data_IF_148648224570
#
_entry.id   IF_148648224570
#
_cell.length_a   1.000
_cell.length_b   1.000
_cell.length_c   1.000
_cell.angle_alpha   90.00
_cell.angle_beta   90.00
_cell.angle_gamma   90.00
#
_symmetry.space_group_name_H-M   'P 1'
#
loop_
_entity.id
_entity.type
_entity.pdbx_description
1 polymer ?
#
# COMPACT_ATOMS: atom_id res chain seq x y z
N UNK A 1 -15.50 -13.25 -3.00
CA UNK A 1 -14.12 -12.90 -3.86
C UNK A 1 -13.58 -11.44 -3.29
N UNK A 2 -12.11 -11.54 -3.01
CA UNK A 2 -11.54 -10.24 -2.66
C UNK A 2 -11.36 -9.23 -3.27
N UNK A 3 -11.79 -7.70 -3.23
CA UNK A 3 -11.51 -6.58 -4.14
C UNK A 3 -9.88 -6.26 -4.07
N UNK A 4 -9.00 -6.33 -5.32
CA UNK A 4 -7.72 -5.54 -4.72
C UNK A 4 -7.20 -4.51 -5.06
N UNK A 5 -6.33 -4.01 -4.24
CA UNK A 5 -5.87 -2.19 -4.30
C UNK A 5 -4.67 -2.43 -4.16
N UNK A 6 -4.08 -2.14 -4.84
CA UNK A 6 -2.43 -0.72 -4.43
C UNK A 6 -2.04 -0.31 -3.71
N UNK A 7 -1.33 -0.37 -2.72
CA UNK A 7 -0.84 0.95 -1.77
C UNK A 7 0.56 1.00 -1.53
N UNK A 8 0.43 2.09 -0.93
CA UNK A 8 1.83 2.03 0.06
C UNK A 8 1.65 1.56 1.58
N UNK A 9 2.35 1.17 2.52
CA UNK A 9 2.32 0.36 3.12
C UNK A 9 1.63 1.63 4.47
N UNK A 10 2.30 2.61 4.73
CA UNK A 10 1.90 3.65 5.87
C UNK A 10 0.81 4.00 5.50
N UNK A 11 -0.13 3.55 4.35
CA UNK A 11 -1.47 4.20 4.30
C UNK A 11 -2.34 2.65 5.70
N UNK A 12 -1.36 2.33 5.63
CA UNK A 12 -2.21 1.53 6.92
C UNK A 12 -2.13 1.96 8.50
N UNK A 13 -1.22 2.54 8.40
CA UNK A 13 -0.55 3.15 9.71
C UNK A 13 -1.67 4.36 9.30
N UNK A 14 -1.35 5.46 8.83
CA UNK A 14 -2.30 6.46 8.83
C UNK A 14 -4.15 5.94 8.71
N UNK A 15 -4.49 5.03 8.09
CA UNK A 15 -5.76 4.96 8.06
C UNK A 15 -5.87 4.31 8.84
N UNK A 16 -6.40 3.49 9.88
CA UNK A 16 -6.57 2.32 10.74
C UNK A 16 -7.78 2.09 10.02
N UNK A 17 -8.93 2.72 9.56
CA UNK A 17 -10.09 2.08 8.75
C UNK A 17 -9.86 1.18 7.44
N UNK A 18 -8.60 1.24 6.67
CA UNK A 18 -8.56 0.55 5.87
C UNK A 18 -8.09 -1.35 6.27
N UNK A 19 -7.68 -1.69 7.69
CA UNK A 19 -7.63 -2.69 8.23
C UNK A 19 -8.86 -3.26 9.11
N UNK A 20 -10.28 -2.66 8.30
CA UNK A 20 -11.79 -3.02 9.20
C UNK A 20 -12.70 -3.08 8.33
N UNK A 21 -12.37 -3.68 7.16
CA UNK A 21 -13.74 -3.21 5.86
C UNK A 21 -15.02 -4.10 6.35
N UNK A 22 -15.58 -3.62 5.08
CA UNK A 22 -16.96 -4.37 5.80
C UNK A 22 -16.75 -5.53 4.57
N UNK A 23 -16.22 -6.00 3.70
CA UNK A 23 -16.11 -6.93 3.04
C UNK A 23 -14.60 -7.46 2.62
N UNK A 24 -14.53 -9.03 1.56
CA UNK A 24 -13.08 -9.18 2.20
C UNK A 24 -12.25 -7.90 1.13
N UNK A 25 -10.55 -7.61 0.92
CA UNK A 25 -9.98 -7.29 0.65
C UNK A 25 -8.61 -7.65 0.42
N UNK A 26 -8.26 -7.13 -0.67
CA UNK A 26 -6.37 -7.70 -0.87
C UNK A 26 -6.02 -6.54 -1.33
N UNK A 27 -4.72 -6.21 -0.09
CA UNK A 27 -3.67 -5.30 -0.56
C UNK A 27 -2.40 -5.77 -0.99
N UNK A 28 -2.12 -5.04 -2.39
CA UNK A 28 -0.75 -5.73 -2.82
C UNK A 28 0.25 -4.32 -2.48
N UNK A 29 0.98 -4.96 -2.04
CA UNK A 29 1.82 -3.71 -1.62
C UNK A 29 3.34 -3.98 -2.23
N UNK A 30 3.58 -2.85 -3.00
CA UNK A 30 5.18 -2.93 -2.95
C UNK A 30 6.30 -3.10 -2.37
N UNK A 31 7.43 -3.87 -1.95
CA UNK A 31 8.38 -4.03 -1.05
C UNK A 31 8.35 -2.60 -0.64
N UNK A 32 9.45 -2.32 -1.42
CA UNK A 32 10.27 -0.70 -1.47
C UNK A 32 9.41 -0.11 -0.40
N UNK A 33 7.75 0.26 -0.49
CA UNK A 33 7.38 0.95 0.71
C UNK A 33 7.01 0.22 1.61
N UNK A 34 7.42 -0.93 2.08
CA UNK A 34 7.47 -1.63 3.99
C UNK A 34 9.08 -1.26 4.18
N UNK A 35 9.90 -0.87 3.17
CA UNK A 35 11.33 -0.57 3.38
C UNK A 35 11.45 0.79 4.15
N UNK A 36 10.65 1.87 3.39
CA UNK A 36 10.21 3.22 3.72
C UNK A 36 9.81 3.63 5.08
N UNK A 37 8.76 2.35 5.85
CA UNK A 37 8.41 1.72 7.16
C UNK A 37 9.40 2.46 7.83
N UNK A 38 10.34 1.92 7.61
CA UNK A 38 11.76 1.48 8.98
C UNK A 38 12.24 3.18 8.89
N UNK A 39 11.90 3.68 7.13
CA UNK A 39 13.09 4.97 7.84
C UNK A 39 11.69 5.81 8.07
N UNK A 40 10.86 6.08 8.24
CA UNK A 40 9.73 6.75 8.78
C UNK A 40 9.66 6.78 10.10
N UNK A 41 9.82 5.56 10.86
CA UNK A 41 9.76 5.15 11.99
C UNK A 41 11.21 5.84 12.85
N UNK A 42 12.09 5.34 12.60
CA UNK A 42 13.28 5.66 13.17
C UNK A 42 13.32 7.44 12.63
N UNK A 43 13.02 8.09 11.60
CA UNK A 43 13.50 9.40 11.57
C UNK A 43 12.86 10.11 12.44
N UNK A 44 13.70 11.79 11.93
CA UNK A 44 13.21 12.76 13.29
C UNK A 44 11.64 13.69 12.30
N UNK A 45 11.77 13.48 10.98
CA UNK A 45 10.53 14.07 10.69
C UNK A 45 9.26 13.64 11.19
N UNK A 46 8.23 14.73 11.17
CA UNK A 46 6.52 14.23 11.46
C UNK A 46 5.81 13.94 9.88
N UNK A 47 5.19 12.92 10.42
CA UNK A 47 4.31 12.34 9.16
C UNK A 47 3.07 12.93 9.41
N UNK A 48 2.84 13.36 10.61
CA UNK A 48 1.51 13.67 10.98
C UNK A 48 1.33 14.90 11.41
N UNK A 49 0.82 15.87 10.90
CA UNK A 49 0.79 17.57 11.48
C UNK A 49 0.60 18.10 13.12
N UNK A 50 0.41 16.93 14.04
CA UNK A 50 0.92 17.22 15.16
C UNK A 50 1.77 16.04 16.08
N UNK A 51 2.30 16.14 16.86
CA UNK A 51 3.34 15.71 17.56
C UNK A 51 2.71 14.45 18.22
N UNK A 52 1.02 14.46 18.48
CA UNK A 52 0.62 13.20 19.12
C UNK A 52 -0.07 12.36 18.18
N UNK A 53 -0.41 12.83 17.23
CA UNK A 53 -0.63 11.92 15.98
C UNK A 53 0.27 11.35 15.25
N UNK A 54 1.42 12.20 15.38
CA UNK A 54 2.74 11.54 14.42
C UNK A 54 3.14 10.33 15.19
N UNK A 55 3.19 10.40 16.78
CA UNK A 55 3.88 9.15 17.37
C UNK A 55 2.54 7.93 17.44
N UNK A 56 1.20 8.38 17.42
CA UNK A 56 0.47 6.98 17.36
C UNK A 56 0.82 6.74 15.55
N UNK A 57 0.49 7.60 15.05
CA UNK A 57 1.05 6.89 13.49
C UNK A 57 2.53 5.73 13.59
N UNK A 58 3.50 6.61 14.22
CA UNK A 58 4.39 5.85 14.81
C UNK A 58 4.26 4.40 15.13
N UNK A 59 3.55 4.67 16.16
CA UNK A 59 3.42 3.35 17.29
C UNK A 59 2.79 1.85 16.10
N UNK A 60 1.89 2.80 15.34
CA UNK A 60 1.20 1.89 14.29
C UNK A 60 2.40 1.30 13.12
N UNK A 61 3.12 2.15 12.86
CA UNK A 61 4.24 1.61 12.01
C UNK A 61 5.17 0.08 12.54
N UNK A 62 5.40 0.50 14.17
CA UNK A 62 6.47 -0.32 14.98
C UNK A 62 5.30 -1.59 14.72
N UNK A 63 3.91 -1.50 15.04
CA UNK A 63 3.59 -2.89 14.93
C UNK A 63 3.26 -3.24 13.13
N UNK A 64 3.14 -2.57 12.55
CA UNK A 64 3.34 -3.34 10.97
C UNK A 64 4.83 -3.91 11.07
N UNK A 65 5.94 -3.30 11.20
CA UNK A 65 7.30 -3.91 10.93
C UNK A 65 6.80 -5.15 11.75
N UNK A 66 6.85 -5.60 12.68
CA UNK A 66 6.76 -6.31 13.79
C UNK A 66 5.68 -7.52 13.27
N UNK A 67 5.11 -6.89 12.45
CA UNK A 67 3.98 -8.31 11.78
C UNK A 67 5.06 -8.39 10.58
N UNK A 68 5.73 -7.97 9.60
CA UNK A 68 6.14 -8.24 8.83
C UNK A 68 7.55 -9.22 9.14
N UNK A 69 8.07 -8.93 9.98
CA UNK A 69 9.29 -9.33 10.56
C UNK A 69 8.74 -10.59 11.35
N UNK A 70 7.48 -11.16 11.79
CA UNK A 70 7.29 -12.54 12.37
C UNK A 70 8.21 -13.44 11.19
N UNK A 71 8.42 -14.41 12.05
CA UNK A 71 9.11 -15.27 11.31
C UNK A 71 8.60 -15.93 10.10
N UNK A 72 7.12 -15.96 9.91
CA UNK A 72 6.45 -17.21 8.85
C UNK A 72 5.88 -15.75 8.32
N UNK A 73 5.75 -15.01 8.26
CA UNK A 73 5.62 -13.95 7.47
C UNK A 73 6.49 -13.35 6.55
N UNK A 74 8.13 -13.24 7.34
CA UNK A 74 9.24 -13.32 7.22
C UNK A 74 9.73 -14.23 5.49
N UNK A 75 9.46 -15.08 5.71
CA UNK A 75 9.57 -16.48 4.96
C UNK A 75 8.53 -16.25 3.92
N UNK A 76 7.11 -16.07 3.75
CA UNK A 76 6.36 -15.47 2.92
C UNK A 76 7.43 -14.12 2.13
N UNK A 77 7.59 -13.46 2.44
CA UNK A 77 7.76 -12.30 1.68
C UNK A 77 9.27 -12.52 1.34
N UNK A 78 9.98 -13.41 1.70
CA UNK A 78 11.37 -13.56 0.98
C UNK A 78 11.24 -14.47 -0.30
N UNK A 79 10.19 -14.98 -0.62
CA UNK A 79 9.73 -15.90 -1.84
C UNK A 79 9.25 -15.17 -2.72
N UNK A 80 8.56 -13.83 -2.64
CA UNK A 80 8.66 -12.36 -3.31
C UNK A 80 9.94 -11.77 -4.01
N UNK A 81 11.23 -11.78 -3.42
CA UNK A 81 12.26 -11.36 -3.19
C UNK A 81 13.66 -12.31 -4.32
N UNK A 82 12.60 -13.22 -4.80
CA UNK A 82 13.49 -13.99 -5.16
C UNK A 82 13.31 -13.76 -6.42
N UNK A 83 12.53 -13.22 -7.04
CA UNK A 83 12.31 -12.56 -8.29
C UNK A 83 11.64 -11.36 -9.05
N UNK A 84 12.09 -10.60 -9.85
CA UNK A 84 11.19 -8.95 -9.81
C UNK A 84 10.04 -9.64 -10.51
N UNK A 85 9.01 -8.49 -9.97
CA UNK A 85 7.40 -8.63 -9.92
C UNK A 85 6.85 -10.16 -8.90
N UNK A 86 7.60 -11.15 -8.42
CA UNK A 86 7.20 -11.94 -7.80
C UNK A 86 6.02 -11.46 -6.76
N UNK A 87 5.04 -12.19 -6.89
CA UNK A 87 4.08 -11.94 -5.25
C UNK A 87 4.73 -13.11 -4.06
N UNK A 88 4.38 -12.55 -3.25
CA UNK A 88 4.50 -13.17 -2.05
C UNK A 88 3.26 -14.43 -2.13
N UNK A 89 3.50 -15.36 -1.01
CA UNK A 89 1.81 -15.76 -0.77
C UNK A 89 1.27 -14.87 0.10
N UNK A 90 -0.33 -15.21 0.20
CA UNK A 90 -0.90 -14.32 1.00
C UNK A 90 -0.60 -14.38 2.22
N UNK A 91 -0.52 -12.76 3.20
CA UNK A 91 -0.35 -12.67 4.63
C UNK A 91 -2.01 -12.53 5.02
N UNK A 92 -2.63 -13.15 5.33
CA UNK A 92 -3.84 -12.94 6.44
C UNK A 92 -3.72 -12.37 7.53
N UNK A 93 -4.40 -10.81 7.05
CA UNK A 93 -4.38 -10.14 8.86
C UNK A 93 -5.70 -10.42 9.82
N UNK A 94 -6.71 -10.31 8.89
CA UNK A 94 -7.96 -11.05 9.63
C UNK A 94 -8.96 -11.27 8.75
N UNK A 95 -10.10 -11.59 9.06
CA UNK A 95 -11.18 -12.16 8.69
C UNK A 95 -11.29 -11.47 6.85
N UNK A 96 -11.45 -10.50 7.16
CA UNK A 96 -11.60 -9.45 5.79
C UNK A 96 -10.25 -9.12 4.86
N UNK A 97 -9.13 -8.64 5.89
CA UNK A 97 -8.00 -8.64 5.10
C UNK A 97 -6.69 -9.51 5.23
N UNK A 98 -6.13 -9.39 3.89
CA UNK A 98 -5.21 -10.22 3.31
C UNK A 98 -4.19 -9.09 2.23
N UNK A 99 -3.04 -9.57 2.90
CA UNK A 99 -1.90 -8.80 2.37
C UNK A 99 -1.30 -9.31 1.33
N UNK A 100 -0.78 -9.02 0.15
CA UNK A 100 0.38 -9.48 -0.72
C UNK A 100 1.48 -8.64 -1.19
N UNK A 101 2.53 -8.98 -1.10
CA UNK A 101 3.58 -8.70 -1.46
C UNK A 101 4.68 -8.82 -2.30
N UNK A 102 4.27 -7.37 -3.37
CA UNK A 102 4.85 -7.23 -4.63
C UNK A 102 6.69 -7.14 -4.74
N UNK A 103 7.39 -7.56 -5.07
CA UNK A 103 8.67 -7.29 -6.00
C UNK A 103 8.05 -6.56 -6.62
N UNK A 104 7.67 -5.21 -7.06
CA UNK A 104 8.22 -3.88 -7.78
C UNK A 104 9.39 -3.59 -8.06
N UNK A 105 9.59 -3.44 -9.38
CA UNK A 105 10.90 -2.78 -10.13
C UNK A 105 11.04 -1.63 -10.68
N UNK A 106 11.49 -0.64 -10.34
CA UNK A 106 10.81 0.48 -11.01
C UNK A 106 11.69 0.94 -12.86
N UNK A 107 11.10 1.32 -13.56
CA UNK A 107 11.87 1.73 -14.72
C UNK A 107 11.70 2.72 -15.07
N UNK A 108 12.68 3.48 -16.35
CA UNK A 108 13.05 4.79 -16.91
C UNK A 108 11.40 5.13 -17.42
N UNK A 109 10.54 4.62 -17.84
CA UNK A 109 9.18 5.32 -18.53
C UNK A 109 8.74 6.59 -18.22
N UNK A 110 8.47 6.58 -16.47
CA UNK A 110 8.32 7.27 -15.87
C UNK A 110 8.98 8.42 -15.03
N UNK A 111 10.50 8.50 -15.05
CA UNK A 111 11.32 8.42 -14.51
C UNK A 111 11.40 9.75 -14.39
N UNK A 112 10.93 10.57 -15.22
CA UNK A 112 11.14 12.24 -15.48
C UNK A 112 9.67 13.05 -14.68
N UNK A 113 9.02 12.38 -14.48
CA UNK A 113 7.91 12.66 -13.93
C UNK A 113 7.52 12.50 -12.02
N UNK A 114 7.67 11.17 -12.02
CA UNK A 114 7.41 10.26 -10.81
C UNK A 114 8.82 9.59 -10.13
N UNK A 115 8.98 9.81 -8.90
CA UNK A 115 9.70 9.30 -8.27
C UNK A 115 10.28 7.59 -8.31
N UNK A 116 10.53 6.73 -7.88
CA UNK A 116 10.31 5.79 -8.25
C UNK A 116 9.97 4.67 -7.48
N UNK A 117 9.30 5.18 -5.99
CA UNK A 117 8.35 4.74 -5.52
C UNK A 117 6.93 4.68 -6.58
N UNK A 118 6.69 5.83 -6.65
CA UNK A 118 5.15 5.79 -7.20
C UNK A 118 5.45 5.46 -8.58
N UNK A 119 6.36 5.43 -9.34
CA UNK A 119 7.11 4.53 -10.56
C UNK A 119 6.60 3.08 -10.03
N UNK A 120 6.61 2.48 -9.21
CA UNK A 120 5.90 0.86 -9.13
C UNK A 120 5.01 0.78 -8.75
N UNK A 121 4.51 2.02 -7.63
CA UNK A 121 3.14 1.68 -7.80
C UNK A 121 2.38 1.75 -8.97
N UNK A 122 2.92 3.08 -9.85
CA UNK A 122 2.03 3.15 -11.33
C UNK A 122 2.11 1.61 -12.16
N UNK A 123 3.19 1.15 -11.91
CA UNK A 123 3.53 -0.48 -12.77
C UNK A 123 2.58 -1.54 -12.32
N UNK A 124 2.67 -1.61 -10.69
CA UNK A 124 2.43 -2.39 -10.30
C UNK A 124 0.26 -2.13 -10.12
N UNK A 125 0.13 -1.43 -10.46
CA UNK A 125 -1.33 -1.17 -11.46
C UNK A 125 -1.66 -1.57 -11.89
N UNK A 126 -0.80 -1.10 -13.12
CA UNK A 126 -1.14 -1.75 -14.45
C UNK A 126 -1.10 -3.39 -14.39
N UNK A 127 -0.09 -3.87 -14.16
CA UNK A 127 0.64 -5.14 -14.15
C UNK A 127 -0.91 -5.75 -13.21
N UNK A 128 -1.65 -5.84 -12.55
CA UNK A 128 -2.51 -6.45 -11.28
C UNK A 128 -3.76 -5.96 -12.36
N UNK A 129 -3.93 -4.52 -12.90
CA UNK A 129 -5.25 -4.47 -12.97
C UNK A 129 -6.17 -4.34 -11.86
N UNK A 130 -5.74 -3.34 -11.04
CA UNK A 130 -6.58 -3.10 -9.65
C UNK A 130 -6.09 -1.46 -9.44
N UNK A 131 -7.19 -0.76 -8.79
CA UNK A 131 -7.37 0.31 -8.33
C UNK A 131 -5.95 0.33 -7.58
N UNK A 132 -5.22 2.16 -7.65
CA UNK A 132 -4.11 2.83 -6.72
C UNK A 132 -4.94 2.92 -6.07
N UNK A 133 -4.45 2.82 -4.72
CA UNK A 133 -5.23 3.62 -3.41
C UNK A 133 -4.06 4.95 -2.50
N UNK A 134 -4.75 6.15 -2.63
CA UNK A 134 -3.85 7.23 -1.97
C UNK A 134 -4.62 8.29 -1.71
N UNK A 135 -3.83 8.79 -0.24
CA UNK A 135 -4.71 9.97 -0.21
C UNK A 135 -3.43 11.34 -0.66
N UNK A 136 -2.33 10.84 -1.34
CA UNK A 136 -1.20 11.87 -1.94
C UNK A 136 -2.06 12.93 -3.12
N UNK A 137 -2.31 14.12 -2.56
CA UNK A 137 -2.20 15.26 -3.59
C UNK A 137 -1.88 15.45 -4.68
N UNK A 138 -0.48 15.29 -4.36
CA UNK A 138 0.51 15.83 -5.27
C UNK A 138 0.59 14.56 -6.33
N UNK A 139 0.55 13.64 -5.53
CA UNK A 139 0.42 12.08 -6.45
C UNK A 139 -0.66 12.27 -7.40
N UNK A 140 -1.85 12.28 -6.94
CA UNK A 140 -3.09 12.19 -7.76
C UNK A 140 -3.10 13.05 -8.85
N UNK A 141 -2.67 14.29 -8.73
CA UNK A 141 -2.66 16.01 -9.75
C UNK A 141 -1.43 15.19 -10.53
N UNK A 142 -0.31 14.48 -10.75
CA UNK A 142 0.64 13.52 -11.49
C UNK A 142 0.04 12.88 -12.28
N UNK A 143 -0.44 12.26 -11.84
CA UNK A 143 -1.68 10.73 -12.52
C UNK A 143 -2.37 11.59 -13.34
N UNK A 144 -3.08 12.71 -13.27
CA UNK A 144 -3.72 13.05 -14.06
C UNK A 144 -3.14 13.62 -14.93
N UNK A 145 -2.29 14.25 -15.32
CA UNK A 145 -2.10 15.32 -16.12
C UNK A 145 -0.93 14.33 -17.21
N UNK A 146 -0.29 13.87 -16.53
CA UNK A 146 0.06 12.66 -17.21
C UNK A 146 -0.49 11.40 -18.22
N UNK A 147 -1.78 11.62 -17.66
CA UNK A 147 -2.82 10.93 -18.50
C UNK A 147 -2.31 9.25 -18.12
N UNK A 148 -1.62 8.78 -16.87
CA UNK A 148 -1.80 7.34 -16.36
C UNK A 148 -2.85 6.59 -16.67
N UNK A 149 -2.96 5.44 -17.35
CA UNK A 149 -4.42 4.82 -17.62
C UNK A 149 -4.45 3.51 -16.72
N UNK A 150 -4.93 4.43 -15.23
CA UNK A 150 -4.81 3.38 -14.26
C UNK A 150 -6.00 3.94 -12.99
N UNK A 151 -6.77 3.45 -12.73
CA UNK A 151 -7.66 3.83 -11.53
C UNK A 151 -7.10 4.17 -10.64
N UNK A 152 -7.58 4.91 -9.70
CA UNK A 152 -6.73 5.89 -8.36
C UNK A 152 -8.04 6.21 -7.44
N UNK A 153 -8.18 6.09 -6.59
CA UNK A 153 -8.87 5.92 -5.60
C UNK A 153 -8.54 6.38 -4.58
N UNK A 154 -9.56 7.56 -3.42
CA UNK A 154 -8.63 7.45 -2.21
C UNK A 154 -10.02 7.08 -1.22
N UNK A 155 -9.30 7.26 -0.16
CA UNK A 155 -9.78 6.38 1.43
C UNK A 155 -11.46 6.41 1.53
N UNK A 156 -12.12 7.57 1.34
CA UNK A 156 -13.36 7.58 0.78
C UNK A 156 -14.38 6.54 -0.06
N UNK A 157 -13.32 6.73 -0.79
CA UNK A 157 -14.17 6.10 -2.12
C UNK A 157 -13.85 4.52 -2.10
N UNK A 158 -12.59 4.02 -1.30
CA UNK A 158 -12.93 3.00 -1.14
C UNK A 158 -13.81 2.38 0.10
N UNK A 159 -14.20 2.97 1.00
CA UNK A 159 -15.04 2.62 1.97
C UNK A 159 -16.14 2.43 1.45
N UNK A 160 -17.07 3.68 0.15
CA UNK A 160 -17.92 3.52 -0.27
C UNK A 160 -17.91 2.26 -0.99
N UNK A 161 -17.05 1.84 -1.84
CA UNK A 161 -16.80 0.31 -2.72
C UNK A 161 -16.96 -0.53 -2.13
N UNK A 162 -16.40 -0.72 -1.00
CA UNK A 162 -16.59 -1.63 -0.05
C UNK A 162 -17.69 -1.94 0.68
N UNK A 163 -18.40 -0.99 0.62
CA UNK A 163 -20.07 -0.62 1.53
C UNK A 163 -20.40 -1.15 0.43
N UNK A 164 -20.26 -0.55 -1.08
CA UNK A 164 -21.42 -1.18 -2.08
C UNK A 164 -21.98 -2.62 -2.07
N UNK A 165 -20.46 -3.26 -1.72
CA UNK A 165 -21.09 -4.48 -2.01
C UNK A 165 -22.03 -4.92 -1.02
N UNK A 166 -22.12 -4.75 -0.57
CA UNK A 166 -23.39 -5.42 1.00
C UNK A 166 -24.37 -4.54 0.77
N UNK A 167 -24.82 -4.03 -0.03
CA UNK A 167 -25.89 -3.46 -0.09
C UNK A 167 -26.66 -4.09 -1.74
N UNK A 168 -25.76 -5.20 -2.42
CA UNK A 168 -26.77 -6.15 -3.35
C UNK A 168 -26.75 -7.37 -2.34
#
# INVERSE_FOLDING_TARGET
MARSFIMEAVMLAVHGQLLAPESPVEYIIPYTTILELYEMKDGSELIMPTPEDDAHVKNKIGELIAYFEDSFNKKKIEKALQMAWRKSPPLPINEYVTFTIIYAVENEEYGEVFDPIETELILTAIKEKSPLLTDQLDFLDKLIDAQIPIEVIDVEDFEFATEGDFLL
#
